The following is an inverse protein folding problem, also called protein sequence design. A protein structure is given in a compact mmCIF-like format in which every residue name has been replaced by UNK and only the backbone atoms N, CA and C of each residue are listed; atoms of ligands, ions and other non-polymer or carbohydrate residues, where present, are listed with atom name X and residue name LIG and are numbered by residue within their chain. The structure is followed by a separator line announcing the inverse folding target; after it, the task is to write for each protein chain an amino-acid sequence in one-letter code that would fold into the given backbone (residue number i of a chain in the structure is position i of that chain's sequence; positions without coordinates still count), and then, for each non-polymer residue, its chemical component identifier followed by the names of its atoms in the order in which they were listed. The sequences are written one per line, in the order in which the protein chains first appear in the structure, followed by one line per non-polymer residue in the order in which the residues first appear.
data_IF_172006044784
#
_entry.id   IF_172006044784
#
_cell.length_a   1.000
_cell.length_b   1.000
_cell.length_c   1.000
_cell.angle_alpha   90.00
_cell.angle_beta   90.00
_cell.angle_gamma   90.00
#
_symmetry.space_group_name_H-M   'P 1'
#
loop_
_entity.id
_entity.type
_entity.pdbx_description
1 polymer ?
#
# COMPACT_ATOMS: atom_id res chain seq x y z
N UNK A 1 9.06 1.57 8.53
CA UNK A 1 7.89 2.15 8.15
C UNK A 1 6.80 1.06 8.24
N UNK A 2 5.26 1.97 8.31
CA UNK A 2 4.04 0.63 9.08
C UNK A 2 3.97 0.11 7.37
N UNK A 3 3.77 -1.54 6.91
CA UNK A 3 3.14 -1.80 6.07
C UNK A 3 1.42 -2.31 6.46
N UNK A 4 0.74 -1.80 5.96
CA UNK A 4 -0.73 -2.64 5.92
C UNK A 4 -0.96 -3.21 4.19
N UNK A 5 -1.24 -4.45 4.95
CA UNK A 5 -1.91 -5.70 3.77
C UNK A 5 -3.15 -5.82 3.95
N UNK A 6 -4.03 -6.04 2.79
CA UNK A 6 -5.34 -6.88 2.53
C UNK A 6 -4.63 -7.91 2.81
N UNK A 7 -5.21 -9.13 3.30
CA UNK A 7 -5.30 -11.03 3.24
C UNK A 7 -6.43 -11.20 3.21
N UNK A 8 -6.61 -12.42 2.07
CA UNK A 8 -7.79 -12.75 1.62
C UNK A 8 -7.86 -14.29 1.89
N UNK A 9 -8.25 -15.64 2.41
CA UNK A 9 -8.34 -16.82 2.47
C UNK A 9 -9.85 -17.27 2.04
N UNK A 10 -10.12 -18.66 1.51
CA UNK A 10 -11.72 -19.08 1.02
C UNK A 10 -12.71 -18.01 1.81
N UNK A 11 -12.91 -17.63 3.13
CA UNK A 11 -14.01 -17.76 3.46
C UNK A 11 -14.17 -16.31 4.53
N UNK A 12 -12.91 -15.64 5.09
CA UNK A 12 -12.97 -14.49 5.09
C UNK A 12 -11.37 -13.63 5.00
N UNK A 13 -11.61 -12.21 5.38
CA UNK A 13 -10.50 -11.56 4.75
C UNK A 13 -10.30 -10.91 5.86
N UNK A 14 -8.76 -10.06 6.08
CA UNK A 14 -8.12 -9.89 7.28
C UNK A 14 -7.60 -8.53 6.95
N UNK A 15 -6.96 -7.65 7.83
CA UNK A 15 -6.26 -6.59 7.83
C UNK A 15 -4.99 -7.02 8.33
N UNK A 16 -3.32 -6.45 8.16
CA UNK A 16 -2.17 -7.09 8.47
C UNK A 16 -1.42 -5.88 8.72
N UNK A 17 -1.00 -5.56 9.54
CA UNK A 17 -0.15 -4.52 9.96
C UNK A 17 1.14 -5.06 10.39
N UNK A 18 2.33 -4.78 9.36
CA UNK A 18 3.65 -5.11 9.74
C UNK A 18 4.31 -3.79 10.35
N UNK A 19 4.84 -3.84 11.31
CA UNK A 19 5.56 -2.54 11.79
C UNK A 19 6.99 -3.09 12.18
N UNK A 20 8.15 -2.75 11.60
CA UNK A 20 9.60 -3.17 11.76
C UNK A 20 9.89 -3.61 13.82
N UNK A 21 10.18 -4.64 13.30
CA UNK A 21 10.59 -5.32 15.16
C UNK A 21 9.69 -5.69 16.07
N UNK A 22 8.03 -5.35 15.31
CA UNK A 22 7.29 -5.95 16.12
C UNK A 22 6.70 -7.64 15.19
N UNK A 23 5.68 -7.87 16.25
CA UNK A 23 5.11 -8.96 15.27
C UNK A 23 3.90 -8.60 14.83
N UNK A 24 3.33 -9.13 13.86
CA UNK A 24 2.22 -8.69 13.04
C UNK A 24 0.99 -8.67 13.90
N UNK A 25 -0.06 -7.75 13.36
CA UNK A 25 -0.90 -7.76 14.32
C UNK A 25 -1.96 -8.23 13.21
N UNK A 26 -2.76 -9.14 12.91
CA UNK A 26 -3.67 -10.00 11.84
C UNK A 26 -4.55 -9.96 12.27
N UNK A 27 -5.96 -9.03 12.02
CA UNK A 27 -6.89 -9.16 12.72
C UNK A 27 -8.18 -9.45 11.23
N UNK A 28 -9.43 -10.00 11.27
CA UNK A 28 -10.60 -9.97 10.26
C UNK A 28 -10.79 -8.49 10.11
N UNK A 29 -11.08 -8.22 9.13
CA UNK A 29 -11.89 -6.76 8.31
C UNK A 29 -12.41 -6.95 7.07
N UNK A 30 -13.48 -6.33 7.01
CA UNK A 30 -14.69 -5.99 6.05
C UNK A 30 -13.24 -4.78 5.04
N UNK A 31 -13.90 -5.01 3.63
CA UNK A 31 -13.21 -3.97 2.38
C UNK A 31 -13.08 -2.24 2.76
N UNK A 32 -14.81 -2.41 3.63
CA UNK A 32 -14.82 -0.93 3.81
C UNK A 32 -13.85 -0.44 5.25
N UNK A 33 -13.46 -1.26 5.91
CA UNK A 33 -12.73 -1.22 7.47
C UNK A 33 -11.25 -1.48 6.94
N UNK A 34 -11.22 -2.13 6.09
CA UNK A 34 -9.48 -1.94 5.70
C UNK A 34 -9.69 -0.46 4.97
N UNK A 35 -10.34 0.16 4.01
CA UNK A 35 -10.02 1.30 3.33
C UNK A 35 -10.10 2.48 4.26
N UNK A 36 -10.50 2.11 5.52
CA UNK A 36 -11.31 3.14 6.43
C UNK A 36 -9.83 3.23 7.37
N UNK A 37 -8.85 1.71 7.71
CA UNK A 37 -7.85 2.15 7.92
C UNK A 37 -6.57 2.50 7.63
N UNK A 38 -6.31 2.23 6.23
CA UNK A 38 -5.67 2.97 4.82
C UNK A 38 -5.93 4.56 5.26
N UNK A 39 -6.80 5.06 5.08
CA UNK A 39 -7.01 6.23 5.30
C UNK A 39 -6.68 6.98 6.56
N UNK A 40 -6.84 6.42 7.31
CA UNK A 40 -6.24 6.88 9.24
C UNK A 40 -4.84 6.75 8.84
N UNK A 41 -4.34 5.92 8.62
CA UNK A 41 -2.44 5.90 8.08
C UNK A 41 -2.28 6.24 6.86
N UNK A 42 -2.77 7.43 6.56
CA UNK A 42 -2.39 7.89 4.53
C UNK A 42 -1.80 6.86 4.01
N UNK A 43 -2.24 6.00 3.73
CA UNK A 43 -1.74 4.78 3.43
C UNK A 43 -2.66 4.48 1.91
N UNK A 44 -3.63 5.24 1.06
CA UNK A 44 -5.02 5.03 0.58
C UNK A 44 -4.65 5.96 -0.75
N UNK A 45 -3.61 7.15 -0.40
CA UNK A 45 -2.99 7.32 -2.03
C UNK A 45 -1.57 8.04 -1.39
N UNK A 46 -1.12 8.87 -2.70
CA UNK A 46 0.64 9.69 -2.49
C UNK A 46 -0.32 10.60 -1.62
N UNK A 47 0.70 10.87 -0.46
CA UNK A 47 0.86 12.10 0.31
C UNK A 47 2.24 12.59 0.53
N UNK A 48 1.97 14.40 0.09
CA UNK A 48 3.34 14.81 0.27
C UNK A 48 3.72 14.65 1.61
N UNK A 49 5.22 14.57 1.54
CA UNK A 49 6.15 14.39 2.58
C UNK A 49 5.77 13.10 3.94
N UNK A 50 4.76 12.28 3.13
CA UNK A 50 4.46 11.27 3.87
C UNK A 50 5.62 9.49 3.10
N UNK A 51 6.14 9.01 3.39
CA UNK A 51 7.03 7.75 3.38
C UNK A 51 5.72 6.47 3.77
N UNK A 52 4.89 6.49 2.30
CA UNK A 52 4.14 5.16 2.77
C UNK A 52 4.14 3.76 1.21
N UNK A 53 3.16 3.44 1.02
CA UNK A 53 3.16 2.19 -0.44
C UNK A 53 3.51 2.74 -1.59
N UNK A 54 2.87 4.26 -1.79
CA UNK A 54 3.19 4.93 -2.81
C UNK A 54 4.01 5.31 -3.03
N UNK A 55 5.16 5.64 -2.35
CA UNK A 55 6.31 6.44 -2.37
C UNK A 55 7.48 5.31 -2.50
N UNK A 56 6.90 4.08 -2.06
CA UNK A 56 8.07 2.81 -1.77
C UNK A 56 8.03 2.21 -3.36
N UNK A 57 6.67 2.01 -3.58
CA UNK A 57 6.25 1.54 -4.79
C UNK A 57 6.19 1.65 -5.85
N UNK A 58 6.38 3.07 -6.13
CA UNK A 58 5.93 4.25 -7.20
C UNK A 58 4.25 3.77 -7.71
N UNK A 59 3.99 3.51 -7.00
CA UNK A 59 2.47 3.21 -7.66
C UNK A 59 1.75 4.60 -7.64
N UNK A 60 1.53 4.78 -8.96
CA UNK A 60 0.79 6.06 -9.44
C UNK A 60 1.43 6.86 -10.22
N UNK A 61 3.40 6.36 -10.23
CA UNK A 61 4.03 7.23 -10.86
C UNK A 61 3.79 6.40 -12.60
N UNK A 62 3.18 7.49 -13.73
CA UNK A 62 3.61 6.73 -15.22
C UNK A 62 4.95 6.25 -15.20
N UNK A 63 5.43 4.87 -15.58
CA UNK A 63 6.43 4.43 -15.96
C UNK A 63 7.81 5.90 -16.58
N UNK A 64 8.49 5.43 -16.44
CA UNK A 64 9.80 6.82 -17.03
C UNK A 64 9.22 6.47 -18.80
N UNK A 65 8.44 7.46 -19.51
CA UNK A 65 8.66 7.35 -21.09
C UNK A 65 10.29 7.24 -21.45
N UNK A 66 10.63 6.05 -21.68
CA UNK A 66 11.55 6.34 -22.62
C UNK A 66 12.27 6.49 -23.61
N UNK A 67 12.85 7.44 -24.20
CA UNK A 67 12.94 8.15 -25.55
C UNK A 67 13.18 7.22 -26.23
N UNK A 68 11.81 6.94 -26.80
CA UNK A 68 12.40 6.13 -28.66
C UNK A 68 13.20 6.72 -29.43
N UNK A 69 14.99 6.18 -29.52
CA UNK A 69 16.08 6.89 -29.86
C UNK A 69 15.07 6.38 -31.57
N UNK A 70 15.50 8.06 -32.00
CA UNK A 70 14.98 8.25 -33.55
C UNK A 70 16.21 7.84 -33.93
N UNK A 71 15.84 6.64 -35.05
CA UNK A 71 17.00 5.99 -35.52
C UNK A 71 17.20 7.13 -36.91
N UNK A 72 18.67 7.58 -37.09
CA UNK A 72 18.79 8.48 -38.47
C UNK A 72 19.61 7.56 -38.93
#
# INVERSE_FOLDING_TARGET
MLVIRRLVDRQQAYTALFLPGEEPRIFPSTDYEHGRILQIYKQDRPYTGVHNDFSEFGLGTPPPVTPVKSGG
#
